data_IF_101612975834
#
_entry.id   IF_101612975834
#
_cell.length_a   1.000
_cell.length_b   1.000
_cell.length_c   1.000
_cell.angle_alpha   90.00
_cell.angle_beta   90.00
_cell.angle_gamma   90.00
#
_symmetry.space_group_name_H-M   'P 1'
#
loop_
_entity.id
_entity.type
_entity.pdbx_description
1 polymer ?
#
# COMPACT_ATOMS: atom_id res chain seq x y z
N UNK A 1 -1.06 4.48 8.28
CA UNK A 1 -0.17 6.15 8.35
C UNK A 1 0.53 6.29 9.58
N UNK A 2 -0.31 6.14 10.66
CA UNK A 2 0.95 6.25 11.77
C UNK A 2 1.90 6.11 12.31
N UNK A 3 2.18 4.82 11.84
CA UNK A 3 3.98 3.86 11.85
C UNK A 3 4.52 4.80 10.44
N UNK A 4 4.41 4.79 9.40
CA UNK A 4 4.89 5.63 8.77
C UNK A 4 5.21 6.99 8.58
N UNK A 5 4.10 7.49 9.86
CA UNK A 5 4.38 9.08 9.88
C UNK A 5 5.49 9.00 11.41
N UNK A 6 4.97 8.26 12.04
CA UNK A 6 5.88 8.27 13.23
C UNK A 6 7.64 8.26 13.05
N UNK A 7 7.81 7.23 11.99
CA UNK A 7 9.23 6.91 11.37
C UNK A 7 10.03 7.94 10.53
N UNK A 8 8.94 8.73 9.71
CA UNK A 8 9.07 9.77 8.71
C UNK A 8 9.59 11.03 9.45
N UNK A 9 8.41 11.55 10.53
CA UNK A 9 8.49 12.46 11.52
C UNK A 9 7.74 13.69 10.61
N UNK A 10 6.97 13.15 9.80
CA UNK A 10 6.07 13.74 8.37
C UNK A 10 4.65 13.39 9.08
N UNK A 11 3.41 14.47 9.01
CA UNK A 11 1.84 13.88 8.88
C UNK A 11 1.91 13.82 7.72
N UNK A 12 0.98 12.63 7.55
CA UNK A 12 0.32 12.00 6.45
C UNK A 12 -0.66 12.08 6.20
N UNK A 13 -1.28 12.43 4.96
CA UNK A 13 -3.21 12.52 5.10
C UNK A 13 -2.96 11.26 4.35
N UNK A 14 -4.52 10.80 4.81
CA UNK A 14 -4.96 9.52 3.41
C UNK A 14 -5.63 10.11 2.92
N UNK A 15 -5.69 10.35 1.85
CA UNK A 15 -6.97 10.74 1.00
C UNK A 15 -8.12 9.21 0.45
N UNK A 16 -9.22 9.70 0.82
CA UNK A 16 -9.79 8.68 0.16
C UNK A 16 -11.04 9.11 -0.82
N UNK A 17 -10.71 8.51 -2.01
CA UNK A 17 -11.47 8.73 -3.89
C UNK A 17 -11.79 7.71 -4.16
N UNK A 18 -12.30 8.01 -5.49
CA UNK A 18 -12.70 7.14 -6.40
C UNK A 18 -11.02 6.70 -7.31
N UNK A 19 -11.53 5.39 -8.10
CA UNK A 19 -10.48 4.70 -9.13
C UNK A 19 -9.67 5.92 -10.06
N UNK A 20 -10.71 6.61 -10.70
CA UNK A 20 -10.50 7.63 -12.23
C UNK A 20 -9.60 8.50 -11.43
N UNK A 21 -10.11 9.56 -10.18
CA UNK A 21 -9.24 10.16 -9.34
C UNK A 21 -8.11 10.39 -9.25
N UNK A 22 -7.71 8.91 -8.20
CA UNK A 22 -6.49 8.25 -8.03
C UNK A 22 -5.95 7.77 -8.57
N UNK A 23 -5.84 7.06 -10.54
CA UNK A 23 -5.56 7.24 -11.61
C UNK A 23 -5.01 8.68 -11.75
N UNK A 24 -5.50 9.11 -11.98
CA UNK A 24 -4.94 10.61 -12.47
C UNK A 24 -4.60 11.65 -11.84
N UNK A 25 -4.69 10.78 -10.61
CA UNK A 25 -3.70 11.92 -9.74
C UNK A 25 -2.30 11.05 -9.77
N UNK A 26 -1.93 9.88 -9.82
CA UNK A 26 -1.14 9.25 -10.14
C UNK A 26 0.26 9.62 -11.40
N UNK A 27 -1.17 10.07 -12.53
CA UNK A 27 -0.50 9.99 -14.00
C UNK A 27 -0.03 11.53 -13.55
N UNK A 28 -0.39 12.91 -12.74
CA UNK A 28 0.06 14.08 -12.75
C UNK A 28 1.11 14.47 -11.85
N UNK A 29 1.06 13.21 -10.72
CA UNK A 29 2.21 13.92 -9.58
C UNK A 29 3.13 12.98 -9.66
N UNK A 30 3.07 11.87 -9.86
CA UNK A 30 3.60 10.59 -9.99
C UNK A 30 4.51 10.05 -11.45
N UNK A 31 4.32 10.71 -12.29
CA UNK A 31 4.20 10.57 -13.75
C UNK A 31 3.99 9.24 -14.17
N UNK A 32 3.58 8.24 -14.05
CA UNK A 32 3.05 7.08 -14.10
C UNK A 32 2.57 7.39 -15.33
N UNK A 33 2.77 5.58 -16.30
CA UNK A 33 1.78 5.87 -17.60
C UNK A 33 0.15 5.66 -17.38
N UNK A 34 -0.20 5.61 -17.74
CA UNK A 34 -2.06 5.60 -17.80
C UNK A 34 -2.19 3.96 -17.48
N UNK A 35 -1.60 3.10 -18.30
CA UNK A 35 -2.20 1.34 -17.89
C UNK A 35 -1.26 1.17 -16.64
N UNK A 36 -0.49 1.44 -16.46
CA UNK A 36 0.66 1.39 -14.68
C UNK A 36 -1.14 2.44 -13.42
N UNK A 37 -1.19 3.44 -13.66
CA UNK A 37 -1.41 4.47 -12.80
C UNK A 37 -3.30 3.63 -12.72
N UNK A 38 -4.16 3.11 -13.74
CA UNK A 38 -5.34 2.31 -13.46
C UNK A 38 -4.96 1.30 -13.16
N UNK A 39 -4.18 0.67 -13.40
CA UNK A 39 -3.89 -1.06 -12.70
C UNK A 39 -3.66 -0.55 -10.78
N UNK A 40 -2.77 0.22 -10.70
CA UNK A 40 -2.49 0.78 -9.39
C UNK A 40 -3.62 0.80 -8.48
N UNK A 41 -4.40 1.86 -9.12
CA UNK A 41 -6.07 2.41 -8.29
C UNK A 41 -6.83 1.35 -8.25
N UNK A 42 -6.72 0.98 -9.52
CA UNK A 42 -8.02 -0.22 -9.18
C UNK A 42 -7.59 -1.54 -8.59
N UNK A 43 -6.22 -1.90 -8.50
CA UNK A 43 -5.79 -3.08 -7.39
C UNK A 43 -6.40 -2.23 -5.97
N UNK A 44 -5.85 -1.03 -5.18
CA UNK A 44 -6.98 -0.46 -4.25
C UNK A 44 -8.09 -0.54 -3.94
N UNK A 45 -9.12 -0.61 -5.18
CA UNK A 45 -10.36 -1.52 -5.27
C UNK A 45 -10.25 -2.59 -4.35
N UNK A 46 -9.62 -3.42 -4.43
CA UNK A 46 -9.45 -4.74 -4.40
C UNK A 46 -8.82 -5.43 -2.91
N UNK A 47 -7.84 -4.34 -2.66
CA UNK A 47 -7.52 -4.54 -1.40
C UNK A 47 -8.73 -3.92 -0.25
N UNK A 48 -8.93 -2.11 -0.69
CA UNK A 48 -10.07 -2.10 -0.07
C UNK A 48 -11.02 -2.51 0.48
N UNK A 49 -11.40 -4.08 -0.30
CA UNK A 49 -12.64 -4.58 -0.17
C UNK A 49 -12.51 -5.65 0.87
N UNK A 50 -11.15 -6.13 0.92
CA UNK A 50 -10.68 -7.17 1.95
C UNK A 50 -10.31 -8.67 1.07
N UNK A 51 -10.63 -8.30 -0.28
CA UNK A 51 -10.56 -9.66 -0.82
C UNK A 51 -9.52 -10.29 -0.95
N UNK A 52 -8.25 -9.64 -0.87
CA UNK A 52 -7.05 -10.19 -0.38
C UNK A 52 -6.80 -10.61 1.40
N UNK A 53 -7.36 -9.72 1.96
CA UNK A 53 -7.19 -10.47 3.59
C UNK A 53 -6.69 -11.84 3.22
N UNK A 54 -5.66 -12.42 4.54
CA UNK A 54 -5.39 -13.94 4.00
C UNK A 54 -4.41 -13.41 6.10
N UNK A 55 -4.93 -14.58 6.64
CA UNK A 55 -4.82 -14.67 8.35
C UNK A 55 -3.13 -15.21 7.79
N UNK A 56 -2.04 -14.06 8.50
CA UNK A 56 -0.57 -14.49 9.11
C UNK A 56 -0.56 -15.79 8.90
N UNK A 57 -0.74 -16.26 9.73
CA UNK A 57 -0.56 -17.98 10.32
C UNK A 57 -0.80 -18.50 9.19
N UNK A 58 -1.96 -18.48 8.15
CA UNK A 58 -1.71 -19.71 6.97
C UNK A 58 -0.73 -18.99 6.11
N UNK A 59 -0.43 -18.17 6.07
CA UNK A 59 0.84 -17.65 4.63
C UNK A 59 1.90 -18.14 5.48
N UNK A 60 1.81 -18.37 6.65
CA UNK A 60 3.13 -19.14 7.75
C UNK A 60 3.52 -20.54 7.62
N UNK A 61 1.97 -21.37 7.33
CA UNK A 61 2.30 -22.56 6.37
C UNK A 61 3.02 -22.97 4.89
N UNK A 62 2.53 -21.85 4.61
CA UNK A 62 3.18 -22.13 2.83
C UNK A 62 4.85 -21.63 3.03
N UNK A 63 5.33 -20.30 3.66
CA UNK A 63 6.67 -19.84 3.67
C UNK A 63 7.43 -20.28 4.37
N UNK A 64 7.00 -20.64 5.14
CA UNK A 64 8.17 -21.55 6.39
C UNK A 64 8.57 -20.52 7.46
N UNK A 65 7.90 -19.12 7.11
CA UNK A 65 8.51 -18.57 8.34
C UNK A 65 7.34 -17.29 8.60
N UNK A 66 7.60 -16.17 9.64
CA UNK A 66 6.30 -15.30 10.01
C UNK A 66 6.47 -14.26 9.16
N UNK A 67 5.43 -13.87 8.90
CA UNK A 67 5.96 -12.26 7.67
C UNK A 67 6.69 -11.07 9.01
N UNK A 68 7.18 -10.42 8.24
CA UNK A 68 8.11 -9.29 8.63
C UNK A 68 6.84 -8.02 9.15
N UNK A 69 6.92 -7.82 10.12
CA UNK A 69 6.08 -6.93 10.58
C UNK A 69 6.29 -5.63 9.96
N UNK A 70 5.15 -5.01 10.00
CA UNK A 70 5.08 -3.68 8.63
C UNK A 70 6.21 -2.27 9.41
N UNK A 71 6.72 -2.24 10.21
CA UNK A 71 7.46 -1.49 11.12
C UNK A 71 8.74 -1.92 11.06
N UNK A 72 9.10 -3.21 11.03
CA UNK A 72 10.31 -3.41 10.45
C UNK A 72 10.72 -3.33 8.78
N UNK A 73 9.62 -3.64 8.47
CA UNK A 73 9.65 -3.53 6.73
C UNK A 73 10.08 -2.13 6.72
N UNK A 74 9.20 -0.74 7.21
CA UNK A 74 9.85 0.46 6.79
C UNK A 74 10.72 0.66 7.70
N UNK A 75 11.33 -0.05 8.58
CA UNK A 75 12.77 0.46 8.88
C UNK A 75 14.14 -0.11 8.17
N UNK A 76 13.54 -1.20 7.10
CA UNK A 76 14.45 -1.14 5.85
C UNK A 76 14.33 -0.50 4.87
N UNK A 77 13.39 0.11 4.57
CA UNK A 77 13.01 0.87 3.34
C UNK A 77 13.36 2.51 3.44
N UNK A 78 13.19 2.75 4.53
CA UNK A 78 13.75 3.93 4.78
C UNK A 78 14.73 4.60 5.76
N UNK A 79 15.77 3.65 5.62
CA UNK A 79 17.25 3.61 6.03
C UNK A 79 18.20 2.93 4.80
#
# INVERSE_FOLDING_TARGET
AEELEKMSGKSLEIIDTDVNTASKFLQENAEYPKDLADFLASAQEIIKSGSLDIEPDDLKKYIGNSLLPIQQSLNRLLK
#
